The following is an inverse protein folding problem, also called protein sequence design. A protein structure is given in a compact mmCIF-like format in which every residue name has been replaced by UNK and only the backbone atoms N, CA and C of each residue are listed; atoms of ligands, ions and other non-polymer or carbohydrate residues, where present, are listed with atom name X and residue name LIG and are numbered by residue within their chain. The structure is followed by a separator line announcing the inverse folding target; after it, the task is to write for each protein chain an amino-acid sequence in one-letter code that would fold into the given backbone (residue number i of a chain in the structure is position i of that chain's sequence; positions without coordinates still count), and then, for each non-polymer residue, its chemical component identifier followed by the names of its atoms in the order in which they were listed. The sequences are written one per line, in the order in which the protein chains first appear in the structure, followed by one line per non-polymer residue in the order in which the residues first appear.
data_IF_539866755230
#
_entry.id   IF_539866755230
#
_cell.length_a   1.000
_cell.length_b   1.000
_cell.length_c   1.000
_cell.angle_alpha   90.00
_cell.angle_beta   90.00
_cell.angle_gamma   90.00
#
_symmetry.space_group_name_H-M   'P 1'
#
loop_
_entity.id
_entity.type
_entity.pdbx_description
1 polymer ?
#
# COMPACT_ATOMS: atom_id res chain seq x y z
N UNK A 1 45.72 1.50 12.47
CA UNK A 1 44.34 1.83 12.89
C UNK A 1 43.37 2.03 11.49
N UNK A 2 42.91 1.01 10.99
CA UNK A 2 42.14 1.23 9.77
C UNK A 2 40.66 0.86 9.84
N UNK A 3 40.10 0.00 11.03
CA UNK A 3 38.98 -0.66 11.43
C UNK A 3 37.82 0.21 11.36
N UNK A 4 37.90 1.64 11.20
CA UNK A 4 36.66 2.12 11.61
C UNK A 4 35.61 2.43 10.25
N UNK A 5 36.36 2.34 8.51
CA UNK A 5 35.63 2.12 7.65
C UNK A 5 34.71 0.84 7.39
N UNK A 6 35.26 -0.51 8.44
CA UNK A 6 34.72 -1.24 8.07
C UNK A 6 33.19 -1.46 8.77
N UNK A 7 33.90 -0.87 10.03
CA UNK A 7 32.56 -0.80 11.44
C UNK A 7 31.22 0.17 10.90
N UNK A 8 31.77 1.49 10.08
CA UNK A 8 30.73 2.45 9.47
C UNK A 8 29.97 1.62 8.33
N UNK A 9 30.49 0.91 7.43
CA UNK A 9 30.06 0.45 5.98
C UNK A 9 29.06 -0.86 6.53
N UNK A 10 29.24 -1.29 7.33
CA UNK A 10 28.27 -2.86 8.48
C UNK A 10 26.82 -1.43 8.81
N UNK A 11 27.07 -0.99 9.80
CA UNK A 11 26.36 0.05 10.62
C UNK A 11 25.09 0.75 9.56
N UNK A 12 25.55 1.14 8.34
CA UNK A 12 24.91 2.04 7.21
C UNK A 12 24.36 0.70 6.72
N UNK A 13 24.90 -0.56 6.25
CA UNK A 13 23.66 -1.66 5.71
C UNK A 13 22.84 -2.23 6.45
N UNK A 14 23.33 -2.07 7.81
CA UNK A 14 21.98 -2.86 8.55
C UNK A 14 20.92 -1.94 8.76
N UNK A 15 21.30 -0.46 9.24
CA UNK A 15 19.71 0.81 8.80
C UNK A 15 19.55 0.97 7.20
N UNK A 16 19.62 0.55 6.44
CA UNK A 16 19.13 0.65 5.10
C UNK A 16 18.11 -0.84 5.26
N UNK A 17 19.22 -2.22 5.72
CA UNK A 17 17.66 -3.50 6.01
C UNK A 17 16.90 -3.17 6.71
N UNK A 18 17.27 -2.41 8.18
CA UNK A 18 15.91 -2.28 8.92
C UNK A 18 15.21 -1.46 8.48
N UNK A 19 15.20 -0.30 7.89
CA UNK A 19 14.85 1.03 7.51
C UNK A 19 13.78 0.24 6.17
N UNK A 20 13.93 -0.32 4.79
CA UNK A 20 13.45 -1.11 4.20
C UNK A 20 12.46 -1.81 4.54
N UNK A 21 12.90 -2.86 5.64
CA UNK A 21 12.04 -3.72 6.12
C UNK A 21 11.09 -3.17 7.10
N UNK A 22 11.25 -2.12 7.71
CA UNK A 22 10.47 -1.38 8.56
C UNK A 22 9.35 -0.41 7.57
N UNK A 23 9.45 0.28 6.61
CA UNK A 23 8.99 0.80 5.57
C UNK A 23 8.30 -0.03 4.96
N UNK A 24 8.18 -1.34 4.95
CA UNK A 24 7.43 -2.21 3.48
C UNK A 24 6.44 -2.92 5.49
N UNK A 25 7.32 -3.09 6.39
CA UNK A 25 5.69 -4.02 7.13
C UNK A 25 4.99 -2.42 7.71
N UNK A 26 5.04 -1.28 7.44
CA UNK A 26 4.22 -0.14 7.77
C UNK A 26 3.61 -0.32 6.19
N UNK A 27 3.76 -0.01 4.91
CA UNK A 27 2.92 -0.25 4.28
C UNK A 27 2.35 -1.53 4.12
N UNK A 28 2.28 -2.84 4.77
CA UNK A 28 1.19 -3.92 4.82
C UNK A 28 0.53 -3.40 5.53
N UNK A 29 0.84 -3.09 7.13
CA UNK A 29 0.18 -2.67 8.05
C UNK A 29 -1.19 -2.17 7.95
N UNK A 30 -0.85 -0.96 6.75
CA UNK A 30 -1.69 -0.06 5.98
C UNK A 30 -2.50 -0.52 5.59
N UNK A 31 -2.47 -1.74 4.93
CA UNK A 31 -3.11 -2.43 3.63
C UNK A 31 -3.97 -3.54 4.49
N UNK A 32 -3.42 -4.68 5.61
CA UNK A 32 -4.26 -5.12 5.99
C UNK A 32 -4.88 -4.77 7.27
N UNK A 33 -5.32 -3.84 8.11
CA UNK A 33 -5.49 -3.24 9.25
C UNK A 33 -6.36 -2.44 9.46
N UNK A 34 -7.39 -2.20 8.59
CA UNK A 34 -8.55 -1.24 8.80
C UNK A 34 -9.96 -1.84 7.85
N UNK A 35 -10.65 -2.32 9.25
CA UNK A 35 -12.06 -2.71 8.36
C UNK A 35 -12.66 -0.75 8.71
N UNK A 36 -12.37 -0.35 7.33
CA UNK A 36 -13.00 0.98 7.34
C UNK A 36 -14.24 1.64 6.81
N UNK A 37 -15.17 1.54 7.56
CA UNK A 37 -16.77 1.72 7.22
C UNK A 37 -16.62 3.32 6.49
N UNK A 38 -16.26 3.38 5.37
CA UNK A 38 -16.81 5.00 5.15
C UNK A 38 -18.22 4.89 4.18
N UNK A 39 -18.61 5.92 5.21
CA UNK A 39 -19.95 6.64 4.25
C UNK A 39 -20.35 7.24 3.38
N UNK A 40 -21.08 6.37 2.29
CA UNK A 40 -20.96 6.77 1.04
C UNK A 40 -22.13 7.90 0.84
N UNK A 41 -21.75 9.16 0.92
CA UNK A 41 -23.17 10.35 0.78
C UNK A 41 -23.11 10.37 -0.92
N UNK A 42 -24.05 10.95 -1.44
CA UNK A 42 -24.51 11.31 -2.69
C UNK A 42 -23.25 11.90 -3.54
N UNK A 43 -22.37 12.36 -2.69
CA UNK A 43 -20.94 13.18 -3.05
C UNK A 43 -20.09 12.42 -3.09
N UNK A 44 -20.00 11.02 -2.73
CA UNK A 44 -18.81 9.95 -3.19
C UNK A 44 -19.18 9.37 -4.29
N UNK A 45 -17.98 8.86 -4.92
CA UNK A 45 -18.06 7.87 -5.87
C UNK A 45 -17.19 6.71 -5.67
N UNK A 46 -17.31 5.67 -6.45
CA UNK A 46 -16.79 4.70 -6.19
C UNK A 46 -16.62 4.11 -7.54
N UNK A 47 -14.61 3.95 -7.62
CA UNK A 47 -14.01 3.61 -8.96
C UNK A 47 -13.65 2.14 -8.78
N UNK A 48 -13.97 0.96 -9.75
CA UNK A 48 -12.91 -0.17 -9.94
C UNK A 48 -11.64 0.14 -11.00
N UNK A 49 -10.50 0.17 -10.90
CA UNK A 49 -9.60 0.51 -11.59
C UNK A 49 -8.73 -0.89 -11.89
N UNK A 50 -8.34 -1.05 -12.81
CA UNK A 50 -7.18 -2.43 -13.04
C UNK A 50 -5.60 -1.52 -13.28
N UNK A 51 -5.02 -2.42 -12.66
CA UNK A 51 -3.46 -2.08 -12.66
C UNK A 51 -2.29 -3.12 -12.70
N UNK A 52 -2.02 -3.45 -13.59
CA UNK A 52 -0.80 -4.66 -13.42
C UNK A 52 -1.71 -6.00 -13.09
N UNK A 53 -2.45 -6.19 -13.43
CA UNK A 53 -3.51 -7.29 -13.82
C UNK A 53 -4.19 -7.08 -11.96
N UNK A 54 -4.31 -6.31 -11.44
CA UNK A 54 -4.42 -6.03 -9.76
C UNK A 54 -6.09 -5.40 -10.22
N UNK A 55 -6.87 -5.69 -9.49
CA UNK A 55 -8.11 -5.09 -9.57
C UNK A 55 -8.48 -4.18 -8.12
N UNK A 56 -8.66 -2.89 -8.22
CA UNK A 56 -8.58 -2.06 -6.89
C UNK A 56 -9.66 -0.93 -7.17
N UNK A 57 -10.55 -0.98 -5.83
CA UNK A 57 -11.85 -0.11 -5.74
C UNK A 57 -11.21 1.04 -4.72
N UNK A 58 -11.40 2.12 -5.36
CA UNK A 58 -11.43 3.34 -5.73
C UNK A 58 -12.42 4.44 -5.24
N UNK A 59 -12.39 5.29 -3.84
CA UNK A 59 -13.23 5.79 -3.41
C UNK A 59 -12.82 7.26 -3.76
N UNK A 60 -13.49 8.01 -4.15
CA UNK A 60 -13.34 9.37 -4.42
C UNK A 60 -14.80 10.07 -3.72
N UNK A 61 -14.28 11.05 -3.16
CA UNK A 61 -15.20 12.15 -2.14
C UNK A 61 -14.91 13.28 -2.22
N UNK A 62 -15.83 14.22 -2.12
CA UNK A 62 -16.09 15.41 -2.65
C UNK A 62 -15.06 16.81 -1.90
N UNK A 63 -14.16 16.70 -1.50
CA UNK A 63 -12.85 17.39 -1.17
C UNK A 63 -11.19 17.12 -0.67
N UNK A 64 -11.32 15.36 -1.27
CA UNK A 64 -10.01 14.55 -0.64
C UNK A 64 -9.63 14.11 -2.12
N UNK A 65 -8.18 13.90 -2.51
CA UNK A 65 -7.42 12.65 -3.52
C UNK A 65 -7.98 11.15 -2.76
N UNK A 66 -8.53 10.77 -4.00
CA UNK A 66 -8.80 9.51 -4.60
C UNK A 66 -8.28 8.49 -3.58
N UNK A 67 -8.59 7.74 -3.12
CA UNK A 67 -7.86 6.54 -1.57
C UNK A 67 -8.30 5.61 -2.39
N UNK A 68 -7.30 4.07 -1.72
CA UNK A 68 -7.36 2.95 -1.99
C UNK A 68 -8.20 2.77 -0.88
N UNK A 69 -9.41 1.69 -1.22
CA UNK A 69 -10.73 1.61 -0.16
C UNK A 69 -10.35 -0.65 -0.05
N UNK A 70 -10.04 -0.68 -1.54
CA UNK A 70 -9.78 -2.38 -1.16
C UNK A 70 -9.68 -3.03 -2.62
N UNK A 71 -8.92 -4.02 -2.38
CA UNK A 71 -8.06 -4.83 -3.36
C UNK A 71 -9.11 -5.83 -3.56
N UNK A 72 -9.63 -5.79 -5.16
CA UNK A 72 -11.02 -7.14 -5.43
C UNK A 72 -9.82 -8.40 -5.73
N UNK A 73 -10.65 -9.47 -5.42
CA UNK A 73 -10.07 -10.47 -5.95
C UNK A 73 -10.46 -10.44 -7.80
N UNK A 74 -9.00 -11.64 -8.41
CA UNK A 74 -9.65 -11.35 -9.75
C UNK A 74 -10.76 -11.48 -10.11
N UNK A 75 -11.57 -10.98 -11.58
CA UNK A 75 -12.64 -10.96 -12.00
C UNK A 75 -12.84 -12.42 -12.19
N UNK A 76 -14.00 -13.05 -11.83
CA UNK A 76 -14.65 -14.44 -12.13
C UNK A 76 -14.05 -14.61 -13.64
N UNK A 77 -13.34 -15.89 -14.28
CA UNK A 77 -13.57 -15.56 -15.83
C UNK A 77 -15.12 -15.91 -16.27
N UNK A 78 -15.60 -15.05 -17.35
CA UNK A 78 -16.26 -15.23 -17.85
C UNK A 78 -16.96 -16.84 -18.33
N UNK A 79 -17.43 -17.45 -17.95
CA UNK A 79 -17.73 -18.55 -18.70
C UNK A 79 -19.08 -18.29 -19.59
N UNK A 80 -18.05 -18.34 -21.03
CA UNK A 80 -18.88 -18.16 -22.18
C UNK A 80 -19.16 -19.55 -22.76
#
# INVERSE_FOLDING_TARGET
MMTGGAAWLVACGLLLVLGLGLSRALARARSEGSRRIVALTGHHQLHVVEVEGRRLLVGTGPAGPPSLLYELPPAPAEQS
#
